data_IF_591207471885
#
_entry.id   IF_591207471885
#
_cell.length_a   1.000
_cell.length_b   1.000
_cell.length_c   1.000
_cell.angle_alpha   90.00
_cell.angle_beta   90.00
_cell.angle_gamma   90.00
#
_symmetry.space_group_name_H-M   'P 1'
#
loop_
_entity.id
_entity.type
_entity.pdbx_description
1 polymer ?
#
# COMPACT_ATOMS: atom_id res chain seq x y z
N UNK A 1 -0.78 -56.54 -9.39
CA UNK A 1 -1.20 -55.66 -9.94
C UNK A 1 -2.51 -55.23 -9.27
N UNK A 2 -2.71 -53.99 -8.51
CA UNK A 2 -3.68 -53.12 -8.62
C UNK A 2 -3.08 -51.77 -8.69
N UNK A 3 -3.96 -51.50 -9.62
CA UNK A 3 -4.66 -50.04 -10.23
C UNK A 3 -3.73 -49.29 -9.31
N UNK A 4 -3.29 -47.83 -9.78
CA UNK A 4 -2.81 -46.60 -9.12
C UNK A 4 -4.32 -46.17 -9.51
N UNK A 5 -5.03 -45.76 -8.80
CA UNK A 5 -6.09 -44.32 -9.06
C UNK A 5 -5.49 -43.43 -8.62
N UNK A 6 -4.88 -42.52 -9.85
CA UNK A 6 -4.37 -41.27 -9.50
C UNK A 6 -5.34 -40.25 -9.12
N UNK A 7 -5.46 -39.19 -7.81
CA UNK A 7 -5.91 -38.31 -7.33
C UNK A 7 -6.29 -37.20 -8.26
N UNK A 8 -7.25 -36.97 -8.97
CA UNK A 8 -7.76 -35.21 -9.76
C UNK A 8 -6.99 -34.77 -10.31
N UNK A 9 -7.28 -34.92 -11.99
CA UNK A 9 -7.53 -33.93 -12.75
C UNK A 9 -9.29 -33.02 -12.55
N UNK A 10 -9.43 -31.92 -12.20
CA UNK A 10 -10.17 -30.85 -13.08
C UNK A 10 -10.32 -29.64 -12.50
N UNK A 11 -9.61 -28.50 -12.87
CA UNK A 11 -10.18 -27.04 -12.62
C UNK A 11 -9.13 -26.41 -11.10
N UNK A 12 -8.45 -25.56 -11.47
CA UNK A 12 -7.49 -25.05 -12.54
C UNK A 12 -5.83 -24.51 -12.28
N UNK A 13 -4.88 -24.86 -12.81
CA UNK A 13 -3.58 -23.97 -12.38
C UNK A 13 -3.70 -22.29 -11.97
N UNK A 14 -2.47 -22.02 -11.39
CA UNK A 14 -2.84 -20.54 -10.74
C UNK A 14 -2.45 -19.38 -12.75
N UNK A 15 -1.55 -20.49 -13.00
CA UNK A 15 -1.68 -19.82 -14.51
C UNK A 15 -3.26 -19.75 -15.31
N UNK A 16 -3.89 -20.97 -15.21
CA UNK A 16 -4.94 -21.11 -16.19
C UNK A 16 -6.18 -20.26 -15.62
N UNK A 17 -5.85 -19.45 -14.32
CA UNK A 17 -6.73 -18.72 -13.67
C UNK A 17 -6.62 -17.38 -14.32
N UNK A 18 -4.97 -16.81 -14.74
CA UNK A 18 -4.70 -15.71 -15.06
C UNK A 18 -5.12 -15.82 -16.48
N UNK A 19 -5.17 -16.68 -17.09
CA UNK A 19 -5.05 -16.68 -18.46
C UNK A 19 -6.88 -16.25 -19.07
N UNK A 20 -7.36 -16.87 -18.27
CA UNK A 20 -9.32 -16.99 -18.61
C UNK A 20 -9.30 -15.80 -18.04
N UNK A 21 -8.84 -15.01 -16.89
CA UNK A 21 -9.52 -13.59 -16.84
C UNK A 21 -8.57 -12.26 -17.34
N UNK A 22 -7.67 -12.35 -18.07
CA UNK A 22 -7.00 -11.76 -18.80
C UNK A 22 -7.87 -11.84 -20.00
N UNK A 23 -8.12 -12.96 -20.23
CA UNK A 23 -9.11 -13.37 -21.89
C UNK A 23 -10.71 -12.90 -21.71
N UNK A 24 -11.03 -13.00 -20.11
CA UNK A 24 -12.76 -12.10 -20.53
C UNK A 24 -12.18 -11.15 -19.65
N UNK A 25 -11.32 -10.26 -19.45
CA UNK A 25 -11.43 -8.88 -18.99
C UNK A 25 -9.99 -8.55 -19.83
N UNK A 26 -10.31 -8.13 -21.47
CA UNK A 26 -9.10 -8.08 -22.50
C UNK A 26 -8.60 -6.46 -22.15
N UNK A 27 -9.33 -5.59 -21.92
CA UNK A 27 -9.65 -4.06 -21.67
C UNK A 27 -8.96 -3.81 -20.41
N UNK A 28 -8.70 -4.39 -19.36
CA UNK A 28 -7.92 -4.57 -18.62
C UNK A 28 -6.12 -4.81 -18.72
N UNK A 29 -5.43 -3.73 -18.35
CA UNK A 29 -3.92 -4.39 -18.52
C UNK A 29 -3.33 -5.62 -18.08
N UNK A 30 -2.79 -6.59 -18.82
CA UNK A 30 -2.30 -7.27 -18.12
C UNK A 30 -1.31 -7.35 -16.86
N UNK A 31 -0.45 -6.88 -16.97
CA UNK A 31 0.24 -6.56 -15.97
C UNK A 31 -0.57 -5.63 -14.52
N UNK A 32 -1.68 -5.12 -15.01
CA UNK A 32 -2.23 -5.09 -13.58
C UNK A 32 -3.28 -6.64 -13.52
N UNK A 33 -3.64 -7.11 -13.84
CA UNK A 33 -3.95 -8.43 -13.43
C UNK A 33 -2.84 -9.08 -12.87
N UNK A 34 -2.17 -9.19 -12.60
CA UNK A 34 -0.34 -10.21 -12.42
C UNK A 34 -0.53 -8.95 -11.24
N UNK A 35 -0.34 -7.80 -10.88
CA UNK A 35 0.24 -6.88 -10.07
C UNK A 35 -0.84 -7.59 -8.91
N UNK A 36 -2.39 -7.22 -9.61
CA UNK A 36 -3.36 -7.66 -8.39
C UNK A 36 -3.29 -8.73 -7.60
N UNK A 37 -2.78 -10.32 -8.48
CA UNK A 37 -2.52 -11.18 -7.93
C UNK A 37 -1.45 -11.49 -7.20
N UNK A 38 -0.47 -11.23 -7.10
CA UNK A 38 0.83 -10.94 -6.47
C UNK A 38 0.57 -10.34 -5.18
N UNK A 39 0.08 -9.20 -5.49
CA UNK A 39 -0.25 -8.39 -4.09
C UNK A 39 -1.41 -9.03 -2.96
N UNK A 40 -2.37 -9.64 -3.73
CA UNK A 40 -2.94 -10.14 -2.59
C UNK A 40 -2.66 -11.81 -2.45
N UNK A 41 -1.90 -12.38 -3.10
CA UNK A 41 -1.57 -13.64 -2.61
C UNK A 41 0.24 -14.23 -2.04
N UNK A 42 1.14 -12.87 -2.80
CA UNK A 42 2.37 -12.60 -2.38
C UNK A 42 3.70 -13.58 -2.81
N UNK A 43 4.01 -13.44 -3.36
CA UNK A 43 5.64 -14.05 -3.61
C UNK A 43 6.93 -14.91 -2.96
N UNK A 44 7.12 -15.99 -3.35
CA UNK A 44 8.55 -16.49 -2.93
C UNK A 44 9.51 -16.30 -3.64
N UNK A 45 10.63 -16.30 -3.05
CA UNK A 45 12.12 -15.83 -3.42
C UNK A 45 13.18 -17.17 -3.22
N UNK A 46 13.39 -17.49 -4.41
CA UNK A 46 14.98 -18.38 -4.35
C UNK A 46 15.90 -17.63 -3.49
N UNK A 47 17.26 -18.30 -3.46
CA UNK A 47 17.76 -17.57 -2.74
C UNK A 47 18.97 -17.04 -3.45
N UNK A 48 18.89 -16.77 -4.93
CA UNK A 48 19.16 -16.45 -5.74
C UNK A 48 18.68 -15.20 -6.04
N UNK A 49 17.48 -15.01 -5.35
CA UNK A 49 16.91 -13.61 -5.97
C UNK A 49 17.20 -12.71 -4.69
N UNK A 50 17.74 -13.27 -3.58
CA UNK A 50 17.81 -12.22 -2.45
C UNK A 50 19.61 -11.49 -2.21
N UNK A 51 19.13 -10.54 -1.92
CA UNK A 51 20.81 -9.64 -1.83
C UNK A 51 21.51 -9.96 -0.26
N UNK A 52 22.56 -9.76 0.10
CA UNK A 52 23.06 -8.80 1.15
C UNK A 52 23.05 -7.98 1.60
N UNK A 53 22.41 -7.08 2.85
CA UNK A 53 21.17 -6.15 3.30
C UNK A 53 21.89 -5.20 2.85
N UNK A 54 21.95 -4.39 3.96
CA UNK A 54 22.15 -2.40 3.66
C UNK A 54 23.39 -1.83 3.36
N UNK A 55 23.99 -2.69 2.88
CA UNK A 55 25.55 -2.46 1.77
C UNK A 55 25.44 -2.97 1.16
N UNK A 56 24.29 -3.77 0.48
CA UNK A 56 24.11 -3.84 -1.23
C UNK A 56 23.76 -2.86 -2.37
N UNK A 57 23.50 -3.68 -3.17
CA UNK A 57 22.95 -2.49 -4.41
C UNK A 57 21.36 -2.23 -4.56
N UNK A 58 20.99 -3.42 -4.20
CA UNK A 58 19.38 -3.11 -4.13
C UNK A 58 18.76 -2.99 -2.70
N UNK A 59 17.97 -1.70 -2.96
CA UNK A 59 17.42 -1.24 -1.71
C UNK A 59 16.51 -2.30 -0.76
N UNK A 60 16.38 -2.53 -0.03
CA UNK A 60 15.50 -3.77 1.08
C UNK A 60 14.35 -3.05 1.60
N UNK A 61 13.62 -4.09 1.84
CA UNK A 61 12.43 -3.99 2.28
C UNK A 61 12.47 -3.08 3.83
N UNK A 62 11.87 -1.93 4.11
CA UNK A 62 12.27 -0.93 4.92
C UNK A 62 11.24 -1.31 6.19
N UNK A 63 9.91 -2.28 6.12
CA UNK A 63 9.16 -2.84 6.86
C UNK A 63 8.57 -1.36 7.84
N UNK A 64 7.92 -0.62 7.08
CA UNK A 64 7.78 1.04 7.90
C UNK A 64 6.49 1.27 8.44
N UNK A 65 5.43 0.65 8.05
CA UNK A 65 3.88 0.45 9.09
C UNK A 65 3.49 -0.63 9.24
N UNK A 66 3.02 -1.59 8.16
CA UNK A 66 2.45 -3.17 8.13
C UNK A 66 3.53 -3.76 7.59
N UNK A 67 3.56 -4.94 7.80
CA UNK A 67 4.42 -6.49 7.95
C UNK A 67 4.15 -6.53 5.77
N UNK A 68 3.26 -6.21 5.59
CA UNK A 68 2.36 -6.51 4.29
C UNK A 68 3.11 -8.31 3.80
N UNK A 69 2.88 -9.17 4.60
CA UNK A 69 3.95 -10.67 4.73
C UNK A 69 2.61 -11.21 4.79
N UNK A 70 2.38 -12.72 4.25
CA UNK A 70 1.82 -13.79 4.66
C UNK A 70 2.25 -14.96 5.52
N UNK A 71 3.34 -14.04 5.96
CA UNK A 71 4.26 -15.10 7.00
C UNK A 71 4.15 -13.99 8.36
N UNK A 72 4.71 -14.23 9.88
CA UNK A 72 5.38 -13.67 10.95
C UNK A 72 6.51 -13.69 10.24
N UNK A 73 7.49 -12.75 10.80
CA UNK A 73 9.40 -12.64 10.64
C UNK A 73 10.20 -14.08 10.92
N UNK A 74 9.34 -14.84 11.84
CA UNK A 74 10.75 -16.04 11.82
C UNK A 74 9.74 -17.00 10.86
N UNK A 75 9.06 -17.02 10.49
CA UNK A 75 8.07 -17.88 9.09
C UNK A 75 8.62 -17.77 7.99
N UNK A 76 8.78 -16.22 7.93
CA UNK A 76 9.66 -16.19 6.20
C UNK A 76 10.85 -16.52 5.92
N UNK A 77 11.49 -17.32 6.74
CA UNK A 77 12.80 -18.17 6.67
C UNK A 77 14.26 -17.11 6.10
N UNK A 78 14.53 -17.34 4.77
CA UNK A 78 15.83 -16.55 4.52
C UNK A 78 15.80 -14.99 3.62
N UNK A 79 14.15 -14.58 3.46
CA UNK A 79 13.55 -13.68 3.11
C UNK A 79 13.77 -12.99 4.97
N UNK A 80 13.38 -13.31 5.90
CA UNK A 80 13.44 -12.30 6.82
C UNK A 80 14.70 -12.05 7.21
N UNK A 81 15.67 -12.58 7.08
CA UNK A 81 17.21 -12.75 7.17
C UNK A 81 18.19 -11.33 6.51
N UNK A 82 17.80 -12.07 4.98
CA UNK A 82 18.40 -11.15 4.00
C UNK A 82 17.32 -10.28 2.77
N UNK A 83 16.26 -10.02 3.91
CA UNK A 83 15.36 -9.03 3.55
C UNK A 83 15.61 -8.81 2.17
N UNK A 84 14.00 -9.26 1.40
CA UNK A 84 13.81 -8.91 -0.19
C UNK A 84 13.75 -7.93 -0.87
N UNK A 85 13.51 -6.88 -1.81
CA UNK A 85 13.67 -5.53 -2.09
C UNK A 85 12.15 -5.29 -1.44
N UNK A 86 12.09 -4.31 -1.17
CA UNK A 86 10.72 -3.06 -1.02
C UNK A 86 10.17 -3.38 -2.20
N UNK A 87 10.19 -3.25 -3.52
CA UNK A 87 9.43 -3.32 -4.71
C UNK A 87 10.09 -4.63 -5.69
N UNK A 88 9.46 -4.98 -6.81
CA UNK A 88 10.02 -4.84 -7.80
C UNK A 88 9.18 -4.12 -9.18
N UNK A 89 10.34 -4.33 -10.50
CA UNK A 89 9.36 -3.69 -11.57
C UNK A 89 9.16 -5.33 -12.30
N UNK A 90 8.08 -5.55 -12.85
CA UNK A 90 7.99 -6.73 -13.96
C UNK A 90 7.89 -5.65 -15.54
N UNK A 91 8.60 -6.82 -16.34
CA UNK A 91 8.48 -6.47 -17.76
C UNK A 91 9.16 -7.48 -19.01
N UNK A 92 8.28 -7.59 -20.21
CA UNK A 92 8.05 -8.27 -20.70
C UNK A 92 7.59 -9.35 -20.72
N UNK A 93 8.54 -10.93 -21.02
CA UNK A 93 7.74 -12.25 -20.60
C UNK A 93 6.48 -12.41 -21.85
N UNK A 94 5.53 -13.61 -21.82
CA UNK A 94 4.99 -14.37 -22.83
C UNK A 94 3.36 -13.23 -22.97
N UNK A 95 3.69 -12.55 -21.99
CA UNK A 95 2.03 -11.45 -21.79
C UNK A 95 3.04 -10.14 -22.65
N UNK A 96 3.71 -10.20 -22.51
CA UNK A 96 4.03 -8.73 -23.16
C UNK A 96 4.01 -7.53 -22.34
N UNK A 97 4.05 -7.74 -21.35
CA UNK A 97 3.97 -6.79 -19.94
C UNK A 97 4.73 -6.13 -20.13
N UNK A 98 4.18 -4.94 -19.92
CA UNK A 98 5.07 -3.14 -19.96
C UNK A 98 5.18 -3.25 -18.62
N UNK A 99 5.62 -1.91 -18.15
CA UNK A 99 7.01 -1.52 -16.71
C UNK A 99 5.60 -1.63 -15.64
N UNK A 100 5.33 -2.47 -14.69
CA UNK A 100 4.55 -2.08 -13.49
C UNK A 100 5.65 -2.66 -12.51
N UNK A 101 5.24 -1.46 -11.03
CA UNK A 101 6.03 -1.19 -9.96
C UNK A 101 4.62 -2.74 -9.16
N UNK A 102 5.46 -3.41 -8.18
CA UNK A 102 5.30 -4.48 -7.46
C UNK A 102 5.70 -4.04 -6.49
N UNK A 103 4.73 -3.57 -5.04
CA UNK A 103 5.38 -3.78 -3.87
C UNK A 103 5.72 -5.21 -3.84
N UNK A 104 6.29 -5.56 -2.47
CA UNK A 104 7.15 -7.02 -2.43
C UNK A 104 6.09 -7.60 -1.44
N UNK A 105 5.45 -8.84 -1.07
CA UNK A 105 4.31 -9.47 -0.12
C UNK A 105 4.96 -11.09 -0.08
N UNK A 106 5.76 -10.90 0.93
CA UNK A 106 6.71 -12.79 1.12
C UNK A 106 5.28 -13.80 1.16
N UNK A 107 5.51 -14.51 0.41
CA UNK A 107 4.78 -15.66 0.55
C UNK A 107 5.96 -16.80 0.62
N UNK A 108 6.34 -18.04 1.20
CA UNK A 108 7.01 -18.78 0.66
C UNK A 108 6.28 -19.83 0.53
N UNK A 109 4.96 -20.19 0.12
CA UNK A 109 3.74 -20.97 -0.32
C UNK A 109 3.56 -20.26 -1.75
N UNK A 110 3.58 -19.07 -1.78
CA UNK A 110 3.58 -18.65 -3.23
C UNK A 110 3.53 -19.85 -4.43
N UNK A 111 2.96 -19.73 -5.56
CA UNK A 111 2.90 -20.31 -6.45
C UNK A 111 3.93 -19.53 -7.22
N UNK A 112 4.20 -17.68 -7.01
CA UNK A 112 5.01 -17.11 -7.89
C UNK A 112 6.38 -16.97 -7.35
N UNK A 113 7.36 -17.28 -7.71
CA UNK A 113 9.24 -17.55 -7.56
C UNK A 113 9.50 -16.52 -7.94
N UNK A 114 10.12 -15.90 -7.28
CA UNK A 114 11.61 -14.95 -7.83
C UNK A 114 12.39 -15.46 -8.10
N UNK A 115 13.19 -16.00 -9.33
CA UNK A 115 14.40 -16.69 -9.21
C UNK A 115 15.65 -16.48 -10.46
N UNK A 116 16.61 -16.03 -10.09
CA UNK A 116 17.56 -16.15 -11.20
C UNK A 116 17.71 -17.11 -11.94
N UNK A 117 17.74 -17.28 -13.93
CA UNK A 117 17.95 -17.83 -14.44
C UNK A 117 19.07 -18.82 -15.15
N UNK A 118 19.83 -19.47 -15.50
CA UNK A 118 21.24 -19.77 -15.75
C UNK A 118 22.18 -18.50 -15.92
N UNK A 119 21.94 -17.39 -16.59
CA UNK A 119 22.69 -16.41 -16.72
C UNK A 119 22.91 -15.36 -15.63
N UNK A 120 22.27 -15.78 -14.45
CA UNK A 120 22.02 -14.79 -13.17
C UNK A 120 21.14 -13.83 -13.60
N UNK A 121 20.01 -13.65 -14.74
CA UNK A 121 18.92 -12.52 -14.60
C UNK A 121 17.58 -13.20 -14.33
N UNK A 122 17.33 -12.30 -13.28
CA UNK A 122 15.85 -12.24 -12.44
C UNK A 122 14.96 -12.48 -13.40
N UNK A 123 14.18 -13.41 -12.92
CA UNK A 123 12.98 -13.78 -13.56
C UNK A 123 11.49 -13.84 -12.56
N UNK A 124 10.69 -13.52 -13.28
CA UNK A 124 9.45 -13.97 -12.21
C UNK A 124 8.83 -15.29 -12.93
N UNK A 125 8.63 -16.45 -12.37
CA UNK A 125 8.03 -17.96 -12.35
C UNK A 125 6.46 -17.79 -12.05
N UNK A 126 5.66 -18.59 -12.63
CA UNK A 126 4.46 -18.58 -11.90
C UNK A 126 4.38 -20.53 -12.31
N UNK A 127 3.89 -21.52 -11.26
CA UNK A 127 4.07 -22.81 -11.48
C UNK A 127 4.98 -23.18 -12.56
N UNK A 128 6.20 -22.70 -12.37
CA UNK A 128 7.65 -23.46 -12.74
C UNK A 128 7.82 -22.69 -14.39
N UNK A 129 6.81 -22.12 -14.87
CA UNK A 129 7.11 -20.91 -16.57
C UNK A 129 7.60 -19.64 -15.79
N UNK A 130 8.79 -18.92 -16.88
CA UNK A 130 8.86 -17.82 -16.52
C UNK A 130 8.00 -17.21 -17.10
N UNK A 131 7.18 -16.13 -16.56
CA UNK A 131 5.73 -15.04 -17.03
C UNK A 131 6.49 -13.47 -17.03
N UNK A 132 7.80 -13.35 -16.73
CA UNK A 132 8.08 -11.83 -16.94
C UNK A 132 9.84 -11.77 -16.15
N UNK A 133 10.20 -10.71 -16.95
CA UNK A 133 11.85 -10.24 -16.13
C UNK A 133 11.58 -9.96 -15.13
N UNK A 134 12.80 -9.17 -14.32
CA UNK A 134 12.31 -8.84 -13.07
C UNK A 134 13.48 -7.86 -12.59
N UNK A 135 13.34 -6.39 -12.21
CA UNK A 135 14.01 -5.60 -12.40
C UNK A 135 14.13 -4.51 -10.63
N UNK A 136 14.79 -4.51 -9.80
CA UNK A 136 15.12 -4.85 -8.44
C UNK A 136 15.16 -2.84 -8.45
N UNK A 137 14.85 -2.27 -7.49
CA UNK A 137 15.22 -0.89 -7.15
C UNK A 137 16.81 -0.76 -6.89
N UNK A 138 17.48 0.59 -7.12
CA UNK A 138 18.75 0.61 -6.92
C UNK A 138 18.97 1.04 -5.57
N UNK A 139 19.84 0.45 -4.57
CA UNK A 139 20.13 1.63 -3.39
C UNK A 139 20.10 2.88 -3.73
N UNK A 140 19.54 3.96 -3.39
CA UNK A 140 19.60 5.16 -3.22
C UNK A 140 20.80 5.72 -2.74
N UNK A 141 21.35 7.05 -3.10
CA UNK A 141 22.35 7.45 -2.35
C UNK A 141 22.24 7.96 -0.94
N UNK A 142 20.73 8.37 -0.63
CA UNK A 142 20.50 8.77 0.80
C UNK A 142 20.39 7.85 1.52
N UNK A 143 20.51 6.18 1.03
CA UNK A 143 20.90 5.89 2.47
C UNK A 143 21.85 5.23 3.03
N UNK A 144 23.25 5.73 1.82
CA UNK A 144 24.33 5.73 2.20
C UNK A 144 25.01 5.95 3.51
N UNK A 145 24.04 7.41 3.95
CA UNK A 145 24.09 7.98 5.10
C UNK A 145 23.03 7.98 6.54
N UNK A 146 23.91 8.17 7.20
CA UNK A 146 23.38 7.88 8.55
C UNK A 146 22.91 9.14 9.27
N UNK A 147 21.86 9.15 10.38
CA UNK A 147 21.99 10.85 11.20
C UNK A 147 22.60 10.86 11.95
N UNK A 148 23.10 11.53 12.59
CA UNK A 148 23.77 11.92 13.61
C UNK A 148 23.93 10.97 15.09
N UNK A 149 22.40 10.43 15.09
CA UNK A 149 22.32 9.60 16.13
C UNK A 149 22.43 8.20 15.73
N UNK A 150 23.02 7.98 14.47
CA UNK A 150 23.62 6.77 14.10
C UNK A 150 22.52 5.95 13.46
N UNK A 151 21.39 6.34 13.29
CA UNK A 151 19.74 5.86 12.93
C UNK A 151 20.26 6.04 11.34
N UNK A 152 19.91 4.58 10.45
CA UNK A 152 19.62 5.02 8.81
C UNK A 152 18.64 5.78 8.38
N UNK A 153 18.45 6.44 7.33
CA UNK A 153 17.59 7.11 7.00
C UNK A 153 16.57 6.76 6.46
N UNK A 154 16.62 5.25 5.89
CA UNK A 154 15.76 4.54 4.97
C UNK A 154 14.34 3.91 6.62
N UNK A 155 15.27 4.03 7.95
CA UNK A 155 14.24 3.42 9.50
C UNK A 155 13.73 4.88 9.12
N UNK A 156 14.35 5.98 9.25
CA UNK A 156 13.79 7.15 9.61
C UNK A 156 12.64 7.47 8.45
N UNK A 157 12.75 7.88 7.29
CA UNK A 157 12.09 8.59 6.46
C UNK A 157 12.33 7.23 5.13
N UNK A 158 11.34 6.68 5.06
CA UNK A 158 11.61 5.48 3.77
C UNK A 158 11.18 5.44 2.79
N UNK A 159 11.48 5.39 1.31
CA UNK A 159 10.92 6.15 -0.06
C UNK A 159 10.45 4.46 -0.29
N UNK A 160 8.89 5.04 -1.18
CA UNK A 160 7.90 3.71 -1.96
C UNK A 160 7.83 3.80 -3.42
N UNK A 161 7.28 3.12 -3.98
CA UNK A 161 6.56 3.47 -5.30
C UNK A 161 7.61 3.91 -6.15
N UNK A 162 8.97 3.13 -6.08
CA UNK A 162 10.33 3.35 -6.76
C UNK A 162 11.00 4.52 -6.62
N UNK A 163 10.78 5.09 -5.62
CA UNK A 163 11.42 6.17 -5.13
C UNK A 163 10.35 7.33 -5.07
N UNK A 164 9.61 7.64 -5.73
CA UNK A 164 8.13 8.80 -5.57
C UNK A 164 7.75 9.36 -4.74
N UNK A 165 7.47 8.42 -3.31
CA UNK A 165 7.07 8.62 -1.99
C UNK A 165 8.18 8.42 -1.01
N UNK A 166 8.13 9.81 -0.30
CA UNK A 166 8.95 9.16 1.26
C UNK A 166 7.62 9.36 1.91
N UNK A 167 7.78 8.20 3.08
CA UNK A 167 6.91 7.55 3.52
C UNK A 167 7.64 7.50 5.17
N UNK A 168 6.41 8.60 5.98
CA UNK A 168 6.82 9.09 7.25
C UNK A 168 5.41 8.86 8.12
N UNK A 169 6.21 7.54 8.18
CA UNK A 169 5.29 6.91 9.59
C UNK A 169 5.45 7.51 11.01
N UNK A 170 5.27 8.21 11.33
CA UNK A 170 5.97 9.00 12.58
C UNK A 170 5.22 8.50 13.98
N UNK A 171 3.95 7.63 14.10
CA UNK A 171 3.79 6.58 14.87
C UNK A 171 2.89 5.93 14.93
N UNK A 172 4.18 4.51 14.95
CA UNK A 172 4.28 3.49 14.83
C UNK A 172 3.32 1.81 15.47
N UNK A 173 3.06 3.23 16.72
CA UNK A 173 1.47 2.49 17.14
C UNK A 173 -0.01 2.81 16.73
N UNK A 174 -0.67 2.43 17.23
CA UNK A 174 -1.75 3.16 17.27
C UNK A 174 -2.82 2.48 18.56
N UNK A 175 -4.12 3.93 19.24
CA UNK A 175 -4.34 4.01 20.02
C UNK A 175 -5.47 3.08 20.28
N UNK A 176 -6.48 2.72 18.96
CA UNK A 176 -7.53 1.83 19.05
C UNK A 176 -7.32 0.19 19.95
N UNK A 177 -5.78 -0.09 19.53
CA UNK A 177 -5.65 -1.22 20.21
C UNK A 177 -5.39 -1.37 21.83
N UNK A 178 -5.10 0.17 22.46
CA UNK A 178 -5.38 0.14 23.65
C UNK A 178 -6.71 -0.15 24.25
N UNK A 179 -7.83 -0.05 23.65
CA UNK A 179 -9.29 -0.33 23.86
C UNK A 179 -10.00 -1.69 23.12
N UNK A 180 -8.78 -2.59 22.70
CA UNK A 180 -8.92 -3.78 21.63
C UNK A 180 -10.09 -3.21 20.88
N UNK A 181 -9.83 -2.08 20.30
CA UNK A 181 -11.05 -1.56 19.01
C UNK A 181 -9.78 -1.59 18.07
N UNK A 182 -8.94 -2.25 17.58
CA UNK A 182 -8.05 -2.12 16.51
C UNK A 182 -9.04 -2.69 15.01
N UNK A 183 -8.52 -2.01 14.01
CA UNK A 183 -9.16 -2.35 12.61
C UNK A 183 -9.05 -3.81 12.64
N UNK A 184 -9.65 -4.92 12.08
CA UNK A 184 -9.56 -6.40 12.33
C UNK A 184 -8.49 -7.03 10.97
N UNK A 185 -8.42 -6.35 10.46
CA UNK A 185 -7.45 -6.10 9.33
C UNK A 185 -5.90 -5.52 9.47
N UNK A 186 -5.80 -4.66 10.29
CA UNK A 186 -4.68 -3.77 10.21
C UNK A 186 -3.08 -4.49 11.42
N UNK A 187 -2.20 -4.44 10.88
CA UNK A 187 -1.24 -5.22 11.75
C UNK A 187 0.01 -4.30 12.27
N UNK A 188 -0.07 -2.90 12.41
CA UNK A 188 0.11 -2.17 12.62
C UNK A 188 1.13 -2.12 13.91
N UNK A 189 -0.04 -2.73 15.14
CA UNK A 189 0.96 -2.98 16.21
C UNK A 189 1.75 -4.40 16.96
N UNK A 190 0.97 -5.45 15.93
CA UNK A 190 1.65 -6.34 15.89
C UNK A 190 3.12 -6.27 15.01
N UNK A 191 3.53 -5.63 13.96
CA UNK A 191 4.57 -4.77 13.52
C UNK A 191 5.53 -4.51 14.37
N UNK A 192 4.92 -3.37 14.94
CA UNK A 192 6.20 -3.23 15.66
C UNK A 192 6.51 -3.98 16.81
N UNK A 193 5.51 -4.59 17.30
CA UNK A 193 5.80 -5.64 18.47
C UNK A 193 7.15 -6.63 17.95
N UNK A 194 6.95 -7.13 17.06
CA UNK A 194 7.51 -8.17 16.48
C UNK A 194 9.45 -7.73 15.84
N UNK A 195 9.10 -6.65 15.48
CA UNK A 195 10.40 -5.86 15.19
C UNK A 195 10.87 -5.21 16.16
N UNK A 196 10.27 -4.96 17.61
CA UNK A 196 11.06 -4.56 18.30
C UNK A 196 11.77 -6.34 19.32
N UNK A 197 10.78 -7.16 19.46
CA UNK A 197 10.99 -8.37 19.78
C UNK A 197 12.45 -9.01 19.02
N UNK A 198 12.24 -8.36 17.93
CA UNK A 198 13.81 -9.04 16.88
C UNK A 198 14.73 -7.93 16.99
N UNK A 199 15.03 -6.82 18.29
CA UNK A 199 16.06 -5.90 18.41
C UNK A 199 16.10 -4.91 17.41
N UNK A 200 15.07 -4.32 16.19
CA UNK A 200 15.71 -3.74 15.33
C UNK A 200 15.00 -2.21 15.92
N UNK A 201 16.30 -1.48 16.35
CA UNK A 201 15.96 -0.11 16.09
C UNK A 201 14.91 0.80 16.16
N UNK A 202 13.54 -0.15 16.24
CA UNK A 202 12.16 0.74 16.01
C UNK A 202 11.66 1.58 17.63
N UNK A 203 11.19 2.91 16.85
CA UNK A 203 11.02 3.78 17.86
C UNK A 203 9.23 3.64 17.52
N UNK A 204 8.69 3.88 18.88
CA UNK A 204 7.19 4.44 18.36
C UNK A 204 6.76 5.52 17.72
N UNK A 205 6.89 7.05 18.48
CA UNK A 205 6.89 8.21 18.07
C UNK A 205 8.19 8.80 17.90
N UNK A 206 8.62 9.26 16.42
CA UNK A 206 9.61 9.61 15.84
C UNK A 206 10.21 10.88 16.16
N UNK A 207 11.32 11.48 16.79
CA UNK A 207 10.93 12.73 16.92
C UNK A 207 11.27 13.85 15.54
N UNK A 208 10.93 14.89 15.73
CA UNK A 208 10.33 15.50 15.24
C UNK A 208 11.83 16.13 14.20
N UNK A 209 13.23 16.27 14.83
CA UNK A 209 13.83 16.37 14.34
C UNK A 209 15.28 15.50 13.55
N UNK A 210 14.22 14.42 13.73
CA UNK A 210 15.28 13.15 13.20
C UNK A 210 14.69 13.29 11.74
N UNK A 211 13.08 13.52 11.46
CA UNK A 211 12.53 13.26 10.42
C UNK A 211 13.28 14.60 9.43
N UNK A 212 13.05 15.74 10.35
CA UNK A 212 14.20 16.50 9.20
C UNK A 212 15.16 16.44 8.85
N UNK A 213 16.12 15.97 9.87
CA UNK A 213 17.83 15.71 9.32
C UNK A 213 17.82 14.28 8.09
N UNK A 214 16.54 13.49 8.33
CA UNK A 214 16.51 11.95 7.45
C UNK A 214 15.95 12.83 5.96
N UNK A 215 15.13 13.82 6.13
CA UNK A 215 14.91 14.42 4.49
C UNK A 215 15.91 15.61 4.34
N UNK A 216 16.25 16.30 5.18
CA UNK A 216 17.32 17.19 4.72
C UNK A 216 18.60 16.37 3.81
N UNK A 217 18.90 14.85 4.12
CA UNK A 217 19.92 14.06 3.81
C UNK A 217 19.36 13.51 2.30
N UNK A 218 17.69 13.34 1.86
CA UNK A 218 17.30 12.83 1.10
C UNK A 218 17.20 14.42 0.00
N UNK A 219 17.28 15.43 0.21
CA UNK A 219 17.02 16.66 -0.55
C UNK A 219 18.40 16.87 -0.97
N UNK A 220 18.95 16.52 -0.10
CA UNK A 220 20.89 16.64 -0.72
C UNK A 220 21.10 15.49 -1.45
N UNK A 221 20.44 14.44 -1.60
CA UNK A 221 21.40 13.38 -2.16
C UNK A 221 20.15 12.62 -3.08
N UNK A 222 19.06 12.93 -3.35
CA UNK A 222 18.06 12.46 -4.46
C UNK A 222 18.34 13.80 -5.77
N UNK A 223 19.52 13.48 -6.28
CA UNK A 223 19.94 14.63 -7.31
C UNK A 223 19.02 14.52 -8.27
N UNK A 224 18.30 13.29 -8.70
CA UNK A 224 17.58 13.00 -10.03
C UNK A 224 16.30 13.61 -9.30
N UNK A 225 16.08 13.86 -8.27
CA UNK A 225 14.80 14.29 -7.78
C UNK A 225 13.42 13.27 -8.20
N UNK A 226 13.92 11.94 -7.40
CA UNK A 226 12.86 11.04 -8.31
C UNK A 226 11.53 10.90 -7.11
N UNK A 227 12.09 11.61 -5.47
CA UNK A 227 11.07 11.77 -4.90
C UNK A 227 10.48 12.82 -4.92
N UNK A 228 9.37 13.19 -5.11
CA UNK A 228 8.42 14.11 -5.46
C UNK A 228 7.13 14.58 -4.33
N UNK A 229 7.11 13.48 -3.70
CA UNK A 229 6.15 13.83 -2.41
C UNK A 229 6.03 13.27 -1.37
N UNK A 230 5.78 13.37 0.03
CA UNK A 230 6.05 12.78 1.39
C UNK A 230 4.37 12.46 1.78
N UNK A 231 4.51 11.28 2.57
CA UNK A 231 3.41 11.05 3.15
C UNK A 231 3.57 11.16 4.80
N UNK A 232 2.56 11.85 5.73
CA UNK A 232 2.93 11.80 6.55
C UNK A 232 2.03 10.96 7.62
N UNK A 233 2.01 9.74 8.60
CA UNK A 233 1.24 9.27 9.09
C UNK A 233 1.26 8.39 10.17
N UNK A 234 0.62 7.50 10.37
CA UNK A 234 0.85 6.55 11.95
C UNK A 234 -0.63 6.02 12.08
N UNK A 235 -0.18 5.11 13.58
CA UNK A 235 -1.92 5.15 14.20
C UNK A 235 -2.97 6.18 14.62
N UNK A 236 -4.04 5.94 14.72
CA UNK A 236 -4.96 6.65 15.37
C UNK A 236 -4.49 6.99 16.95
N UNK A 237 -4.95 8.47 17.33
CA UNK A 237 -4.67 9.36 18.37
C UNK A 237 -6.15 9.68 18.83
N UNK A 238 -6.78 8.73 20.14
CA UNK A 238 -8.08 8.77 20.36
C UNK A 238 -7.77 9.61 22.28
N UNK A 239 -6.60 9.72 22.02
CA UNK A 239 -6.48 11.11 24.08
C UNK A 239 -5.42 11.65 22.99
N UNK A 240 -4.05 11.83 23.37
CA UNK A 240 -3.14 12.57 23.41
C UNK A 240 -1.86 11.89 23.71
N UNK A 241 -1.23 12.79 22.69
CA UNK A 241 0.37 11.98 22.76
C UNK A 241 1.41 13.63 22.83
N UNK A 242 2.24 13.60 24.18
CA UNK A 242 3.03 14.07 24.49
C UNK A 242 2.09 15.50 24.46
N UNK A 243 1.05 15.63 25.07
CA UNK A 243 -0.04 16.51 25.52
C UNK A 243 -0.57 16.86 24.24
N UNK A 244 -0.27 15.91 23.06
CA UNK A 244 -1.12 16.97 21.72
C UNK A 244 -2.19 16.10 21.21
N UNK A 245 -3.59 16.89 20.95
CA UNK A 245 -4.18 15.72 20.24
C UNK A 245 -3.55 15.48 18.57
N UNK A 246 -4.64 14.19 18.01
CA UNK A 246 -4.02 13.88 17.00
C UNK A 246 -3.65 15.47 15.79
N UNK A 247 -4.41 15.94 15.46
CA UNK A 247 -4.10 17.75 14.45
C UNK A 247 -2.73 17.86 15.20
N UNK A 248 -2.95 18.57 15.99
CA UNK A 248 -1.11 19.12 16.84
C UNK A 248 -0.40 17.89 16.59
N UNK A 249 -0.39 16.90 16.64
CA UNK A 249 0.87 16.02 17.06
C UNK A 249 1.19 15.43 15.77
N UNK A 250 -0.02 15.27 14.45
CA UNK A 250 0.73 15.15 13.28
C UNK A 250 1.22 16.60 12.42
N UNK A 251 0.35 17.92 13.17
CA UNK A 251 0.29 19.17 11.88
C UNK A 251 1.62 20.12 12.74
N UNK A 252 2.66 19.46 13.95
CA UNK A 252 3.90 19.89 14.03
C UNK A 252 5.15 19.46 13.09
N UNK A 253 4.67 17.88 12.47
CA UNK A 253 5.56 17.75 11.53
C UNK A 253 5.50 18.19 10.38
N UNK A 254 3.85 18.46 9.79
CA UNK A 254 3.70 18.65 8.53
C UNK A 254 4.43 20.45 8.19
N UNK A 255 3.87 21.40 9.17
CA UNK A 255 4.54 22.61 9.68
C UNK A 255 5.96 22.79 9.56
N UNK A 256 6.87 22.04 10.12
CA UNK A 256 8.57 21.62 10.33
C UNK A 256 8.76 21.37 9.04
N UNK A 257 8.21 20.10 8.24
CA UNK A 257 8.64 20.14 7.15
C UNK A 257 8.23 21.14 6.18
N UNK A 258 7.37 21.50 6.13
CA UNK A 258 7.19 23.01 4.96
C UNK A 258 8.16 23.94 5.13
N UNK A 259 8.37 24.64 6.49
CA UNK A 259 8.74 25.67 6.68
C UNK A 259 10.20 25.36 6.38
N UNK A 260 10.87 24.22 6.41
CA UNK A 260 12.14 23.82 6.11
C UNK A 260 12.22 23.28 4.53
N UNK A 261 11.79 22.47 4.10
CA UNK A 261 11.84 22.94 2.69
C UNK A 261 10.44 23.16 1.49
N UNK A 262 10.20 24.25 1.65
CA UNK A 262 8.69 24.61 1.10
C UNK A 262 8.88 24.39 -0.58
N UNK A 263 7.80 23.72 -0.92
CA UNK A 263 7.68 23.18 -1.84
C UNK A 263 8.41 22.30 -2.87
N UNK A 264 9.17 21.59 -2.05
CA UNK A 264 10.07 20.28 -2.58
C UNK A 264 9.40 19.05 -2.76
N UNK A 265 8.57 18.70 -2.11
CA UNK A 265 7.31 17.38 -1.99
C UNK A 265 5.74 18.02 -2.28
N UNK A 266 5.06 17.07 -2.46
CA UNK A 266 3.70 17.21 -2.56
C UNK A 266 3.50 16.88 -1.20
N UNK A 267 2.62 17.47 -0.09
CA UNK A 267 3.03 17.50 1.25
C UNK A 267 1.57 16.89 1.44
N UNK A 268 1.70 15.50 2.55
CA UNK A 268 0.08 14.62 2.15
C UNK A 268 0.06 13.87 3.82
N UNK A 269 -1.42 13.99 4.37
CA UNK A 269 -1.47 13.81 5.87
C UNK A 269 -2.44 12.61 5.67
N UNK A 270 -2.14 10.99 5.97
CA UNK A 270 -2.97 10.28 6.26
C UNK A 270 -3.02 9.96 8.04
N UNK A 271 -4.56 10.34 8.28
CA UNK A 271 -4.75 10.71 9.63
C UNK A 271 -6.32 9.99 9.92
N UNK A 272 -6.83 10.20 11.12
CA UNK A 272 -8.63 9.77 11.22
C UNK A 272 -9.31 10.90 10.84
N UNK A 273 -10.91 10.64 9.72
CA UNK A 273 -11.94 11.86 9.72
C UNK A 273 -11.51 13.01 10.90
N UNK A 274 -11.40 14.16 10.84
CA UNK A 274 -10.93 14.98 11.53
C UNK A 274 -11.86 15.97 11.40
N UNK A 275 -12.39 16.44 12.29
CA UNK A 275 -12.93 17.69 11.91
C UNK A 275 -12.79 18.95 11.33
N UNK A 276 -13.48 19.33 10.76
CA UNK A 276 -12.55 20.57 9.59
C UNK A 276 -11.91 21.53 9.97
N UNK A 277 -11.95 21.98 11.19
CA UNK A 277 -10.87 23.19 11.74
C UNK A 277 -9.84 22.41 12.15
N UNK A 278 -9.93 20.90 12.76
CA UNK A 278 -8.67 20.43 12.47
C UNK A 278 -7.96 20.11 11.03
N UNK A 279 -8.33 20.15 10.08
CA UNK A 279 -8.32 19.22 8.74
C UNK A 279 -7.56 20.89 8.18
N UNK A 280 -8.42 22.18 8.86
CA UNK A 280 -7.63 23.29 7.99
C UNK A 280 -6.54 23.48 8.52
N UNK A 281 -5.90 23.57 10.10
CA UNK A 281 -4.72 23.14 10.21
C UNK A 281 -4.00 22.49 9.22
N UNK A 282 -3.69 21.54 9.15
CA UNK A 282 -2.88 21.00 8.23
C UNK A 282 -2.77 22.04 6.43
N UNK A 283 -3.95 22.16 6.30
CA UNK A 283 -3.64 22.90 5.03
C UNK A 283 -2.84 24.35 5.12
N UNK A 284 -3.18 25.13 6.18
CA UNK A 284 -2.60 26.42 7.11
C UNK A 284 -0.87 25.94 7.20
N UNK A 285 -0.73 24.80 7.04
CA UNK A 285 0.66 24.17 7.28
C UNK A 285 1.52 24.12 5.98
N UNK A 286 0.72 24.11 4.59
CA UNK A 286 1.15 23.47 3.54
C UNK A 286 0.55 22.38 3.44
N UNK A 287 0.08 21.31 3.72
CA UNK A 287 -0.43 20.40 3.34
C UNK A 287 -1.16 20.43 1.92
N UNK A 288 -1.36 19.56 1.11
CA UNK A 288 -2.13 19.41 0.08
C UNK A 288 -2.83 18.73 0.01
N UNK A 289 -2.82 17.24 0.02
CA UNK A 289 -3.34 15.90 0.16
C UNK A 289 -3.72 15.51 1.57
N UNK A 290 -5.06 15.28 1.88
CA UNK A 290 -5.46 14.84 2.86
C UNK A 290 -6.63 13.10 3.13
N UNK A 291 -5.90 12.63 3.16
CA UNK A 291 -6.49 11.03 3.54
C UNK A 291 -7.19 10.64 4.28
N UNK A 292 -8.66 10.81 4.26
CA UNK A 292 -9.46 10.32 5.28
C UNK A 292 -9.97 9.07 5.37
N UNK A 293 -9.01 7.71 5.25
CA UNK A 293 -9.33 6.43 4.94
C UNK A 293 -10.77 5.81 5.45
N UNK A 294 -11.28 5.40 4.87
CA UNK A 294 -12.65 4.98 5.36
C UNK A 294 -13.02 3.28 5.43
N UNK A 295 -12.32 2.73 4.57
CA UNK A 295 -11.87 0.82 4.49
C UNK A 295 -13.08 0.49 4.10
N UNK A 296 -13.72 0.05 4.28
CA UNK A 296 -14.90 -0.20 3.63
C UNK A 296 -16.56 0.02 3.95
N UNK A 297 -17.30 -0.57 2.69
CA UNK A 297 -18.27 0.70 2.41
C UNK A 297 -19.64 0.09 3.12
N UNK A 298 -19.77 -1.01 3.48
CA UNK A 298 -21.07 -1.54 3.89
C UNK A 298 -20.90 -1.05 5.29
N UNK A 299 -22.02 -1.08 6.02
CA UNK A 299 -22.27 -0.14 7.08
C UNK A 299 -21.68 -1.35 7.99
N UNK A 300 -22.20 -2.88 7.89
CA UNK A 300 -22.21 -3.35 9.05
C UNK A 300 -20.84 -3.83 9.00
N UNK A 301 -20.19 -3.99 7.70
CA UNK A 301 -19.04 -4.66 7.60
C UNK A 301 -18.18 -3.49 8.40
N UNK A 302 -18.21 -2.17 8.27
CA UNK A 302 -17.75 -0.51 9.12
C UNK A 302 -17.59 -1.21 10.19
N UNK A 303 -18.85 -1.37 10.82
CA UNK A 303 -18.94 -1.55 12.69
C UNK A 303 -17.86 -2.77 12.62
N UNK A 304 -18.02 -3.90 12.26
CA UNK A 304 -17.40 -4.60 12.70
C UNK A 304 -15.99 -4.77 12.28
N UNK A 305 -15.81 -4.55 11.51
CA UNK A 305 -14.18 -4.33 10.81
C UNK A 305 -13.18 -3.14 11.64
N UNK A 306 -13.66 -2.08 11.82
CA UNK A 306 -13.21 -0.72 12.17
C UNK A 306 -14.10 -0.19 13.40
N UNK A 307 -14.23 -1.18 14.58
CA UNK A 307 -14.56 -0.54 15.43
C UNK A 307 -14.22 0.74 16.57
N UNK A 308 -12.83 0.76 16.36
CA UNK A 308 -12.47 2.01 16.89
C UNK A 308 -12.89 3.50 16.17
N UNK A 309 -12.67 3.09 15.10
CA UNK A 309 -13.71 4.26 13.64
C UNK A 309 -14.53 4.92 14.19
N UNK A 310 -15.73 3.46 14.22
CA UNK A 310 -16.70 3.64 14.75
C UNK A 310 -17.49 4.53 16.22
N UNK A 311 -16.47 3.90 17.18
CA UNK A 311 -16.58 4.48 18.29
C UNK A 311 -16.59 5.73 18.73
N UNK A 312 -15.47 6.26 17.78
CA UNK A 312 -14.94 7.52 18.34
C UNK A 312 -15.07 8.46 16.94
N UNK A 313 -15.73 8.05 15.99
CA UNK A 313 -16.15 9.09 14.79
C UNK A 313 -17.68 8.70 14.25
N UNK A 314 -17.43 7.35 14.35
CA UNK A 314 -18.94 6.38 13.41
C UNK A 314 -18.88 7.34 11.84
N UNK A 315 -19.55 6.15 11.52
CA UNK A 315 -19.40 6.26 10.32
C UNK A 315 -20.14 7.21 8.93
N UNK A 316 -21.53 7.79 9.67
CA UNK A 316 -21.61 8.45 9.03
C UNK A 316 -21.28 10.11 8.83
N UNK A 317 -20.78 9.89 10.21
CA UNK A 317 -19.83 11.38 10.76
C UNK A 317 -18.15 11.39 9.71
N UNK A 318 -18.08 9.83 9.74
CA UNK A 318 -16.61 9.90 8.79
C UNK A 318 -16.70 10.50 7.57
N UNK A 319 -18.23 9.99 7.02
CA UNK A 319 -18.34 10.48 5.63
C UNK A 319 -18.27 11.91 5.45
N UNK A 320 -19.17 12.48 6.34
CA UNK A 320 -19.34 13.72 6.72
C UNK A 320 -18.27 14.66 6.50
N UNK A 321 -16.72 13.97 7.51
CA UNK A 321 -16.23 14.91 7.54
C UNK A 321 -15.45 15.25 6.44
N UNK A 322 -15.09 13.54 5.25
CA UNK A 322 -14.90 13.96 4.05
C UNK A 322 -15.21 14.41 2.89
N UNK A 323 -16.15 15.23 2.97
CA UNK A 323 -16.78 15.95 2.56
C UNK A 323 -16.90 17.12 2.67
N UNK A 324 -16.71 17.45 4.06
CA UNK A 324 -16.71 18.84 4.96
C UNK A 324 -14.85 19.38 4.50
N UNK A 325 -13.98 18.08 4.31
CA UNK A 325 -12.35 18.53 3.89
C UNK A 325 -12.30 18.49 2.43
N UNK A 326 -13.14 18.52 1.57
CA UNK A 326 -13.32 18.74 0.12
C UNK A 326 -12.95 20.88 0.35
N UNK A 327 -14.00 21.40 1.21
CA UNK A 327 -13.95 22.68 1.47
C UNK A 327 -12.62 23.42 1.86
N UNK A 328 -11.67 22.26 2.27
CA UNK A 328 -10.51 22.87 2.62
C UNK A 328 -9.30 22.79 1.37
N UNK A 329 -9.64 21.72 1.05
CA UNK A 329 -8.32 21.02 0.38
C UNK A 329 -8.61 20.73 -1.22
N UNK A 330 -9.80 21.35 -1.95
CA UNK A 330 -10.47 20.94 -2.65
C UNK A 330 -11.02 19.33 -3.11
N UNK A 331 -12.19 18.90 -3.58
CA UNK A 331 -12.78 17.62 -3.77
C UNK A 331 -10.88 16.19 -3.94
N UNK A 332 -10.82 17.10 -5.27
CA UNK A 332 -9.43 16.08 -5.99
C UNK A 332 -8.50 16.48 -4.86
N UNK A 333 -8.10 16.49 -3.58
CA UNK A 333 -7.03 16.30 -3.33
C UNK A 333 -7.69 15.81 -1.80
N UNK A 334 -9.10 15.46 -1.36
CA UNK A 334 -9.28 14.57 -0.38
C UNK A 334 -9.54 13.21 -1.10
N UNK A 335 -8.88 12.13 -0.50
CA UNK A 335 -8.56 10.74 -1.10
C UNK A 335 -8.27 10.09 -0.02
N UNK A 336 -9.65 9.53 0.37
CA UNK A 336 -9.85 7.89 1.05
C UNK A 336 -9.40 6.84 0.58
N UNK A 337 -9.12 5.97 1.33
CA UNK A 337 -8.86 4.67 0.68
C UNK A 337 -10.36 3.55 1.38
N UNK A 338 -10.08 2.62 0.19
CA UNK A 338 -10.72 1.47 0.56
C UNK A 338 -9.67 0.33 0.98
N UNK A 339 -10.02 -0.57 1.74
CA UNK A 339 -9.15 -2.05 1.69
C UNK A 339 -9.40 -2.89 0.73
N UNK A 340 -9.29 -2.57 -0.25
CA UNK A 340 -10.10 -3.40 -1.36
C UNK A 340 -9.95 -5.44 -0.99
N UNK A 341 -11.26 -5.87 -0.75
CA UNK A 341 -10.65 -7.06 -0.53
C UNK A 341 -11.84 -7.94 0.69
N UNK A 342 -11.72 -6.55 2.03
CA UNK A 342 -11.82 -7.21 3.05
C UNK A 342 -13.42 -7.18 3.33
N UNK A 343 -14.22 -6.42 2.35
CA UNK A 343 -15.27 -7.03 2.14
C UNK A 343 -16.40 -8.10 1.89
N UNK A 344 -15.50 -9.17 1.66
CA UNK A 344 -15.26 -10.64 1.15
C UNK A 344 -15.11 -11.07 2.25
N UNK A 345 -14.87 -10.96 3.31
CA UNK A 345 -13.61 -11.58 4.57
C UNK A 345 -14.84 -11.88 5.22
N UNK A 346 -14.30 -13.25 5.65
CA UNK A 346 -15.33 -14.95 6.22
C UNK A 346 -14.74 -13.62 7.61
N UNK A 347 -15.91 -14.03 8.90
CA UNK A 347 -17.14 -14.57 8.64
C UNK A 347 -17.94 -14.15 8.40
N UNK A 348 -17.75 -12.22 7.62
CA UNK A 348 -19.25 -11.62 7.92
C UNK A 348 -19.41 -10.85 6.36
N UNK A 349 -18.28 -11.23 5.40
CA UNK A 349 -18.07 -10.39 4.22
C UNK A 349 -19.01 -11.03 3.16
N UNK A 350 -19.44 -10.25 1.96
CA UNK A 350 -20.01 -10.54 0.86
C UNK A 350 -19.60 -11.98 0.31
N UNK A 351 -20.48 -12.88 0.15
CA UNK A 351 -20.28 -14.63 -0.11
C UNK A 351 -20.02 -14.68 -1.97
N UNK A 352 -20.56 -13.50 -2.49
CA UNK A 352 -20.18 -13.20 -3.95
C UNK A 352 -19.79 -11.84 -4.62
N UNK A 353 -18.70 -12.05 -5.30
CA UNK A 353 -18.38 -11.51 -5.90
C UNK A 353 -18.77 -10.10 -6.47
N UNK A 354 -20.14 -10.07 -6.84
CA UNK A 354 -20.85 -9.08 -7.11
C UNK A 354 -21.19 -8.41 -6.52
N UNK A 355 -21.72 -8.71 -5.41
CA UNK A 355 -22.89 -7.77 -4.30
C UNK A 355 -21.39 -7.42 -3.48
N UNK A 356 -20.16 -7.69 -3.43
CA UNK A 356 -19.01 -7.12 -2.77
C UNK A 356 -18.50 -5.67 -3.82
N UNK A 357 -18.39 -6.06 -4.96
CA UNK A 357 -18.33 -5.24 -6.40
C UNK A 357 -19.62 -4.16 -6.27
N UNK A 358 -20.25 -4.74 -6.00
CA UNK A 358 -21.95 -3.39 -6.11
C UNK A 358 -21.66 -2.44 -4.94
N UNK A 359 -21.48 -3.20 -3.30
CA UNK A 359 -21.40 -2.25 -2.45
C UNK A 359 -20.12 -1.12 -2.83
N UNK A 360 -19.02 -1.79 -3.07
CA UNK A 360 -17.59 -0.92 -3.15
C UNK A 360 -18.12 0.16 -4.38
N UNK A 361 -18.69 -0.35 -5.00
CA UNK A 361 -19.11 1.05 -6.67
C UNK A 361 -20.19 1.89 -5.84
N UNK A 362 -21.05 1.45 -5.08
CA UNK A 362 -22.15 2.72 -4.26
C UNK A 362 -21.43 3.49 -3.66
N UNK A 363 -20.14 3.70 -2.82
CA UNK A 363 -19.37 4.42 -2.42
C UNK A 363 -18.19 4.91 -3.12
N UNK A 364 -18.24 4.61 -3.77
CA UNK A 364 -17.24 5.26 -5.44
C UNK A 364 -17.67 6.25 -5.82
N UNK A 365 -19.40 5.77 -6.25
CA UNK A 365 -20.09 6.83 -6.87
C UNK A 365 -20.64 7.91 -5.61
N UNK A 366 -20.83 7.40 -4.36
CA UNK A 366 -21.27 8.57 -3.87
C UNK A 366 -19.82 9.15 -3.16
N UNK A 367 -18.14 9.09 -3.30
CA UNK A 367 -17.76 10.19 -3.32
C UNK A 367 -17.59 10.83 -4.45
N UNK A 368 -17.51 10.50 -5.38
CA UNK A 368 -17.21 10.78 -6.94
C UNK A 368 -17.57 11.85 -7.71
N UNK A 369 -19.10 11.06 -7.28
CA UNK A 369 -20.50 12.41 -7.54
C UNK A 369 -19.90 14.01 -7.08
N UNK A 370 -18.79 13.64 -5.95
CA UNK A 370 -18.48 15.03 -4.80
C UNK A 370 -17.10 16.10 -5.28
N UNK A 371 -16.79 15.33 -6.53
CA UNK A 371 -15.44 15.17 -7.28
C UNK A 371 -14.29 14.83 -6.17
N UNK A 372 -14.17 13.74 -5.42
CA UNK A 372 -13.37 13.06 -4.29
C UNK A 372 -13.26 12.00 -4.78
N UNK A 373 -11.98 11.77 -5.40
CA UNK A 373 -11.17 10.51 -5.80
C UNK A 373 -10.88 9.64 -5.17
N UNK A 374 -11.15 8.57 -4.07
CA UNK A 374 -11.27 7.71 -3.51
C UNK A 374 -10.18 7.00 -4.01
N UNK A 375 -9.23 6.12 -3.79
CA UNK A 375 -8.02 5.23 -3.88
C UNK A 375 -8.81 3.97 -3.10
N UNK A 376 -7.72 3.05 -3.78
CA UNK A 376 -7.94 1.84 -2.78
C UNK A 376 -6.63 1.00 -2.90
N UNK A 377 -6.50 0.25 -1.77
CA UNK A 377 -5.27 -0.59 -1.54
C UNK A 377 -5.31 -2.00 -1.81
N UNK A 378 -5.01 -2.43 -2.59
CA UNK A 378 -5.11 -4.31 -2.66
C UNK A 378 -4.86 -4.77 -1.01
N UNK A 379 -5.84 -5.67 -0.37
CA UNK A 379 -5.41 -6.16 1.05
C UNK A 379 -4.40 -7.43 0.92
N UNK A 380 -3.77 -7.20 2.09
CA UNK A 380 -2.85 -8.24 2.02
C UNK A 380 -3.15 -8.84 3.33
N UNK A 381 -3.52 -10.59 3.23
CA UNK A 381 -4.24 -11.01 4.45
C UNK A 381 -3.12 -11.05 5.41
N UNK A 382 -2.81 -10.22 6.40
CA UNK A 382 -1.44 -10.52 7.49
C UNK A 382 -1.93 -11.59 8.05
N UNK A 383 -1.26 -12.92 8.77
CA UNK A 383 -1.39 -13.87 10.18
C UNK A 383 -1.86 -13.13 11.10
N UNK A 384 -0.92 -12.49 11.53
CA UNK A 384 -1.65 -11.52 12.71
C UNK A 384 -2.55 -10.79 12.71
N UNK A 385 -3.71 -10.81 11.70
CA UNK A 385 -4.16 -10.40 12.15
C UNK A 385 -5.92 -10.77 12.11
N UNK A 386 -6.85 -10.34 13.14
CA UNK A 386 -8.04 -11.66 12.92
C UNK A 386 -8.83 -12.13 11.54
N UNK A 387 -9.17 -10.82 10.94
CA UNK A 387 -9.41 -11.01 9.71
C UNK A 387 -8.11 -12.13 8.52
N UNK A 388 -6.60 -11.32 8.55
CA UNK A 388 -6.20 -12.63 7.99
C UNK A 388 -5.71 -13.68 8.09
N UNK A 389 -5.84 -14.01 9.45
CA UNK A 389 -5.75 -15.76 9.83
C UNK A 389 -7.31 -16.30 9.62
N UNK A 390 -8.40 -16.05 9.31
CA UNK A 390 -9.63 -16.32 8.71
C UNK A 390 -9.53 -16.42 7.13
N UNK A 391 -9.00 -15.45 6.54
CA UNK A 391 -8.88 -15.38 5.37
C UNK A 391 -7.92 -15.47 4.37
N UNK A 392 -6.22 -16.45 4.56
CA UNK A 392 -5.36 -16.58 4.07
C UNK A 392 -4.91 -16.40 3.02
N UNK A 393 -6.11 -16.70 1.88
CA UNK A 393 -5.80 -16.20 0.56
C UNK A 393 -6.75 -14.91 -0.18
N UNK A 394 -7.57 -14.37 1.25
CA UNK A 394 -7.99 -12.82 1.07
C UNK A 394 -9.33 -13.52 0.09
N UNK A 395 -9.52 -12.06 -0.81
CA UNK A 395 -10.70 -11.72 -1.78
C UNK A 395 -10.46 -12.85 -3.57
N UNK A 396 -10.77 -13.26 -4.54
CA UNK A 396 -10.43 -13.86 -5.15
C UNK A 396 -9.96 -12.60 -6.36
N UNK A 397 -9.22 -13.21 -7.49
CA UNK A 397 -8.38 -12.58 -8.17
C UNK A 397 -9.77 -11.87 -9.07
N UNK A 398 -10.52 -12.23 -9.49
CA UNK A 398 -11.73 -11.73 -10.05
C UNK A 398 -12.38 -10.31 -9.41
N UNK A 399 -12.48 -10.49 -8.10
CA UNK A 399 -12.94 -9.31 -7.58
C UNK A 399 -11.80 -7.81 -7.91
N UNK A 400 -10.82 -8.85 -7.65
CA UNK A 400 -9.87 -7.16 -7.97
C UNK A 400 -9.76 -6.64 -9.88
N UNK A 401 -10.17 -7.50 -10.30
CA UNK A 401 -9.83 -7.47 -12.07
C UNK A 401 -11.39 -6.39 -11.93
N UNK A 402 -12.58 -6.89 -11.57
CA UNK A 402 -13.68 -6.19 -11.21
C UNK A 402 -13.88 -5.02 -10.91
N UNK A 403 -13.11 -4.74 -9.85
CA UNK A 403 -13.30 -3.34 -8.88
C UNK A 403 -12.40 -2.46 -9.66
N UNK A 404 -11.29 -2.95 -10.55
CA UNK A 404 -10.22 -1.99 -11.12
C UNK A 404 -11.05 -1.54 -12.50
N UNK A 405 -12.40 -2.49 -13.33
CA UNK A 405 -12.97 -1.99 -13.88
C UNK A 405 -14.44 -1.11 -13.42
N UNK A 406 -14.84 -1.46 -12.29
CA UNK A 406 -15.96 -0.45 -11.95
C UNK A 406 -15.29 1.06 -11.40
N UNK A 407 -13.92 0.97 -10.81
CA UNK A 407 -13.40 2.19 -10.28
C UNK A 407 -13.20 3.26 -11.62
N UNK A 408 -12.28 2.25 -13.23
CA UNK A 408 -12.08 3.37 -14.21
C UNK A 408 -13.47 3.50 -15.17
N UNK A 409 -14.96 2.96 -14.79
CA UNK A 409 -16.35 3.34 -15.28
C UNK A 409 -16.67 4.50 -14.47
N UNK A 410 -16.29 4.16 -13.07
CA UNK A 410 -17.06 5.21 -12.17
C UNK A 410 -16.23 6.57 -12.12
N UNK A 411 -14.68 6.54 -12.59
CA UNK A 411 -14.24 7.51 -13.10
C UNK A 411 -14.77 8.45 -14.66
N UNK A 412 -14.88 7.60 -15.38
CA UNK A 412 -15.05 7.97 -16.23
C UNK A 412 -17.09 9.07 -16.28
N UNK A 413 -17.88 7.80 -15.44
CA UNK A 413 -19.29 8.38 -14.61
C UNK A 413 -19.19 9.83 -14.83
N UNK A 414 -18.08 10.02 -13.77
CA UNK A 414 -18.32 11.84 -13.20
C UNK A 414 -16.94 12.62 -13.86
N UNK A 415 -16.23 12.21 -14.94
CA UNK A 415 -15.44 13.09 -15.56
C UNK A 415 -13.97 13.51 -14.40
N UNK A 416 -13.83 12.19 -14.04
CA UNK A 416 -12.58 13.09 -13.12
C UNK A 416 -11.52 12.28 -13.95
N UNK A 417 -10.22 12.33 -13.01
CA UNK A 417 -9.42 12.05 -13.50
C UNK A 417 -7.96 11.72 -12.41
N UNK A 418 -7.13 11.01 -12.78
CA UNK A 418 -5.75 10.46 -11.76
C UNK A 418 -5.94 11.13 -10.22
N UNK A 419 -6.18 11.01 -9.34
CA UNK A 419 -5.42 11.47 -7.85
C UNK A 419 -4.24 11.93 -7.85
N UNK A 420 -4.22 13.26 -7.26
CA UNK A 420 -2.41 13.56 -7.60
C UNK A 420 -1.95 12.94 -6.51
N UNK A 421 -0.80 13.13 -6.80
CA UNK A 421 0.48 12.52 -5.73
C UNK A 421 0.74 11.69 -6.11
N UNK A 422 0.24 10.49 -6.95
CA UNK A 422 0.80 8.81 -7.01
C UNK A 422 1.58 8.65 -8.19
N UNK A 423 2.27 9.60 -8.75
CA UNK A 423 2.77 9.51 -10.09
C UNK A 423 1.83 9.39 -11.12
N UNK A 424 2.50 9.37 -12.27
CA UNK A 424 1.97 9.52 -13.43
C UNK A 424 0.77 8.09 -13.97
N UNK A 425 -0.29 8.38 -14.19
CA UNK A 425 -0.92 7.13 -14.29
C UNK A 425 -0.82 6.56 -15.83
N UNK A 426 -1.00 5.20 -16.26
CA UNK A 426 -1.36 4.51 -17.35
C UNK A 426 -0.33 3.66 -16.85
N UNK A 427 -0.85 2.37 -17.69
CA UNK A 427 -0.65 1.12 -18.65
C UNK A 427 1.27 1.45 -18.94
N UNK A 428 2.63 0.89 -17.85
CA UNK A 428 3.79 0.83 -18.49
C UNK A 428 4.84 2.22 -17.57
N UNK A 429 3.38 3.05 -17.04
CA UNK A 429 3.96 4.40 -16.30
C UNK A 429 3.93 4.51 -15.00
N UNK A 430 2.90 3.69 -14.44
CA UNK A 430 2.43 3.77 -12.87
C UNK A 430 3.75 3.29 -12.11
N UNK A 431 3.66 4.22 -10.99
CA UNK A 431 4.71 3.74 -10.35
C UNK A 431 4.14 3.66 -8.52
N UNK A 432 2.38 3.54 -8.66
CA UNK A 432 2.06 3.42 -7.37
C UNK A 432 2.06 1.47 -7.34
N UNK A 433 2.42 0.93 -6.05
CA UNK A 433 3.08 0.17 -5.96
C UNK A 433 1.63 -0.95 -5.09
N UNK A 434 0.76 -0.57 -4.51
CA UNK A 434 0.03 -1.15 -3.18
C UNK A 434 -1.33 -1.60 -3.80
N UNK A 435 -1.29 -1.54 -5.56
CA UNK A 435 -2.61 -1.61 -6.40
C UNK A 435 -2.49 -1.17 -7.43
N UNK A 436 -3.92 -1.34 -8.29
CA UNK A 436 -3.49 -1.03 -9.65
C UNK A 436 -3.85 -0.31 -9.79
N UNK A 437 -4.99 0.56 -9.61
CA UNK A 437 -5.40 1.73 -9.46
C UNK A 437 -4.93 2.08 -11.41
N UNK A 438 -3.98 2.82 -10.44
CA UNK A 438 -2.74 3.81 -11.25
C UNK A 438 -2.72 3.32 -12.77
N UNK A 439 -2.36 2.27 -12.97
CA UNK A 439 -1.96 1.05 -14.04
C UNK A 439 -3.32 1.04 -14.85
N UNK A 440 -4.33 1.22 -14.73
CA UNK A 440 -5.93 0.95 -14.78
C UNK A 440 -6.41 1.83 -15.79
N UNK A 441 -6.04 3.47 -15.33
CA UNK A 441 -6.22 4.55 -15.58
C UNK A 441 -5.61 5.19 -16.81
N UNK A 442 -6.26 6.08 -17.99
CA UNK A 442 -5.45 6.22 -19.05
C UNK A 442 -4.19 7.51 -18.87
N UNK A 443 -3.41 7.11 -19.33
CA UNK A 443 -2.48 8.37 -18.89
C UNK A 443 -2.36 9.44 -19.98
N UNK A 444 -1.76 9.78 -19.36
CA UNK A 444 -1.93 11.39 -19.55
C UNK A 444 -0.41 12.23 -20.26
N UNK A 445 -0.98 13.15 -21.09
CA UNK A 445 -0.01 13.77 -21.97
C UNK A 445 0.63 14.55 -21.55
N UNK A 446 0.47 15.46 -20.45
CA UNK A 446 1.54 16.31 -19.67
C UNK A 446 2.46 16.01 -18.25
N UNK A 447 2.14 14.27 -18.18
CA UNK A 447 3.08 14.00 -17.14
C UNK A 447 4.28 13.29 -18.07
N UNK A 448 5.81 13.53 -17.48
CA UNK A 448 6.83 13.18 -18.09
C UNK A 448 6.68 11.59 -17.79
N UNK A 449 7.48 10.71 -18.87
CA UNK A 449 7.38 9.66 -18.54
C UNK A 449 8.56 9.04 -17.49
#
# INVERSE_FOLDING_TARGET
>A
MPSRTEPGSTDTSRTRLIERLMEQFPHVPREAVIKEDLLRGGLAFDESALSDNEDGDVKPKSYFIFSFDHGTLPELGAAALRRPPEEIVLTGGPYELRRTVVSVRVNPSSPYRVAADADGVLGLYLDGRRISDVGLPPMPDYYRHTLDNGKSVMEVAPTIQWGYLVYLTVFRVCQYFGAKEECQYCDINHNWRQHKAAGRPYTGVKPVEEVLEALAIIDRYDTAKTSTAYTLTGGAITSHIGGRDEADFYGQYAKAIEERFPGRWIGKVVAQALPKADVQRFHDYGVQIYHPNYEVWDRRLFELYCPGKERYVGRDEWHRRILDSADVFGARNVIPNFVAGVEMAEPFGFTTVKEAIDSTTEGLRFFMSHGITPRFTTWCPEPTTPLGRTNPDGAPLEYHIRLLDAYRSTMEEYGLSSPPGYGPPGPGRAVFSVSSFMDSLPAREEDPA
#
